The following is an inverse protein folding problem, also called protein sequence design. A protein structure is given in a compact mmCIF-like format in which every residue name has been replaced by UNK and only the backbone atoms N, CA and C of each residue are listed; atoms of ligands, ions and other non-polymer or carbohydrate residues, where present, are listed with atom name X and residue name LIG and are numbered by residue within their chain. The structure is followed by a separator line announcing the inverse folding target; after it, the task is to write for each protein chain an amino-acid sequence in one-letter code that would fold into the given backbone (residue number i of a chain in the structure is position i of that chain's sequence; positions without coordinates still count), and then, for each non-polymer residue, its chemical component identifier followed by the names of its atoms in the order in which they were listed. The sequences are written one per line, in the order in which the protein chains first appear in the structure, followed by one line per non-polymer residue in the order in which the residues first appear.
data_IF_179248354051
#
_entry.id   IF_179248354051
#
_cell.length_a   1.000
_cell.length_b   1.000
_cell.length_c   1.000
_cell.angle_alpha   90.00
_cell.angle_beta   90.00
_cell.angle_gamma   90.00
#
_symmetry.space_group_name_H-M   'P 1'
#
loop_
_entity.id
_entity.type
_entity.pdbx_description
1 polymer ?
#
# COMPACT_ATOMS: atom_id res chain seq x y z
N UNK A 1 -33.79 8.15 -34.06
CA UNK A 1 -34.38 7.33 -33.10
C UNK A 1 -34.21 7.69 -31.64
N UNK A 2 -34.06 8.52 -30.79
CA UNK A 2 -34.06 9.12 -29.75
C UNK A 2 -35.41 9.43 -29.65
N UNK A 3 -36.23 10.07 -30.20
CA UNK A 3 -37.62 10.59 -30.48
C UNK A 3 -38.52 10.03 -31.68
N UNK A 4 -38.99 9.56 -31.54
CA UNK A 4 -40.56 8.64 -32.19
C UNK A 4 -40.60 9.42 -33.79
N UNK A 5 -41.16 10.71 -33.13
CA UNK A 5 -41.95 12.03 -33.74
C UNK A 5 -40.79 12.27 -34.53
N UNK A 6 -40.05 12.68 -34.10
CA UNK A 6 -38.77 13.29 -34.94
C UNK A 6 -38.66 12.84 -35.93
N UNK A 7 -38.46 11.05 -35.84
CA UNK A 7 -37.94 9.64 -36.46
C UNK A 7 -38.93 10.12 -37.57
N UNK A 8 -40.49 9.99 -37.60
CA UNK A 8 -41.68 10.23 -38.34
C UNK A 8 -41.29 11.60 -39.14
N UNK A 9 -41.31 12.39 -38.55
CA UNK A 9 -41.12 13.71 -38.98
C UNK A 9 -39.63 13.97 -40.07
N UNK A 10 -38.70 13.02 -39.79
CA UNK A 10 -37.28 13.11 -41.07
C UNK A 10 -38.05 11.82 -41.57
N UNK A 11 -38.60 10.55 -41.99
CA UNK A 11 -38.89 10.00 -42.83
C UNK A 11 -39.89 10.54 -44.13
N UNK A 12 -40.60 11.46 -43.48
CA UNK A 12 -41.61 12.01 -44.10
C UNK A 12 -41.13 13.32 -44.98
N UNK A 13 -39.97 13.50 -44.77
CA UNK A 13 -39.37 14.79 -45.26
C UNK A 13 -39.26 16.23 -44.82
N UNK A 14 -40.02 16.32 -43.38
CA UNK A 14 -40.52 17.64 -43.15
C UNK A 14 -38.77 18.37 -42.19
N UNK A 15 -39.05 19.27 -42.29
CA UNK A 15 -37.74 20.10 -41.46
C UNK A 15 -37.55 20.33 -40.31
N UNK A 16 -36.61 19.57 -39.90
CA UNK A 16 -36.09 19.12 -38.28
C UNK A 16 -35.19 20.58 -37.63
N UNK A 17 -36.15 21.29 -36.58
CA UNK A 17 -35.60 22.79 -35.95
C UNK A 17 -34.44 21.82 -35.32
N UNK A 18 -33.80 22.71 -35.16
CA UNK A 18 -32.22 22.87 -34.17
C UNK A 18 -32.25 22.72 -32.94
N UNK A 19 -33.74 23.02 -32.43
CA UNK A 19 -34.06 22.75 -31.03
C UNK A 19 -34.35 21.38 -30.84
N UNK A 20 -34.68 20.98 -31.54
CA UNK A 20 -35.32 19.61 -31.51
C UNK A 20 -34.36 18.62 -31.53
N UNK A 21 -33.89 18.89 -32.64
CA UNK A 21 -32.08 18.05 -32.64
C UNK A 21 -31.04 18.20 -31.87
N UNK A 22 -30.88 19.30 -31.28
CA UNK A 22 -30.05 19.57 -29.58
C UNK A 22 -30.82 18.58 -28.86
N UNK A 23 -32.22 18.42 -28.46
CA UNK A 23 -32.75 17.90 -27.66
C UNK A 23 -32.46 15.90 -27.31
N UNK A 24 -32.63 15.91 -28.90
CA UNK A 24 -32.18 14.52 -29.29
C UNK A 24 -30.58 14.31 -29.23
N UNK A 25 -29.96 14.60 -29.74
CA UNK A 25 -28.00 14.87 -29.20
C UNK A 25 -27.99 14.78 -27.79
N UNK A 26 -28.40 15.62 -27.22
CA UNK A 26 -28.48 15.52 -25.50
C UNK A 26 -29.20 14.29 -25.04
N UNK A 27 -30.45 14.01 -25.25
CA UNK A 27 -30.86 12.48 -24.95
C UNK A 27 -29.72 11.26 -25.09
N UNK A 28 -29.50 11.40 -25.88
CA UNK A 28 -28.68 10.05 -26.48
C UNK A 28 -26.92 10.38 -26.19
N UNK A 29 -26.46 11.49 -25.64
CA UNK A 29 -25.47 11.55 -24.75
C UNK A 29 -25.49 11.08 -23.92
N UNK A 30 -26.18 11.79 -22.93
CA UNK A 30 -26.84 11.60 -21.68
C UNK A 30 -27.06 10.02 -20.85
N UNK A 31 -27.92 9.00 -22.12
CA UNK A 31 -27.77 7.11 -21.98
C UNK A 31 -26.65 6.98 -22.65
N UNK A 32 -25.47 7.26 -23.01
CA UNK A 32 -24.18 6.51 -23.73
C UNK A 32 -24.42 6.04 -25.30
N UNK A 33 -25.59 6.14 -25.81
CA UNK A 33 -26.06 5.72 -26.81
C UNK A 33 -25.19 5.80 -27.82
N UNK A 34 -24.47 7.48 -28.17
CA UNK A 34 -23.31 7.66 -29.05
C UNK A 34 -22.57 9.25 -27.89
N UNK A 35 -21.37 9.43 -28.54
CA UNK A 35 -20.40 10.62 -27.92
C UNK A 35 -20.22 11.63 -29.07
N UNK A 36 -20.90 12.82 -28.88
CA UNK A 36 -20.77 13.74 -30.00
C UNK A 36 -19.75 13.97 -30.39
N UNK A 37 -18.82 14.44 -31.51
CA UNK A 37 -17.49 14.80 -31.93
C UNK A 37 -17.52 16.02 -32.58
N UNK A 38 -16.81 16.96 -32.07
CA UNK A 38 -16.67 18.16 -32.23
C UNK A 38 -15.19 18.68 -33.08
N UNK A 39 -14.92 19.70 -34.34
CA UNK A 39 -14.02 19.65 -34.98
C UNK A 39 -13.81 20.96 -34.31
N UNK A 40 -12.09 21.37 -34.09
CA UNK A 40 -11.58 23.10 -34.07
C UNK A 40 -10.08 22.99 -33.98
N UNK A 41 -9.59 24.34 -34.16
CA UNK A 41 -8.00 24.30 -33.64
C UNK A 41 -8.14 26.04 -32.73
N UNK A 42 -7.94 24.79 -31.65
CA UNK A 42 -7.28 25.52 -29.75
C UNK A 42 -6.41 27.10 -30.22
N UNK A 43 -5.32 26.52 -30.92
CA UNK A 43 -4.22 27.52 -31.25
C UNK A 43 -4.54 28.36 -32.42
N UNK A 44 -5.73 28.26 -33.22
CA UNK A 44 -6.44 29.07 -34.11
C UNK A 44 -7.43 30.05 -33.45
N UNK A 45 -7.69 29.80 -32.21
CA UNK A 45 -9.18 30.10 -31.35
C UNK A 45 -10.56 29.88 -32.09
N UNK A 46 -10.29 28.60 -33.16
CA UNK A 46 -11.59 28.25 -33.52
C UNK A 46 -12.34 27.11 -33.10
N UNK A 47 -13.56 27.46 -33.31
CA UNK A 47 -14.61 25.79 -32.83
C UNK A 47 -14.31 26.00 -31.50
N UNK A 48 -13.81 26.46 -30.18
CA UNK A 48 -13.67 26.56 -29.00
C UNK A 48 -15.37 27.20 -28.50
N UNK A 49 -15.90 28.35 -29.02
CA UNK A 49 -17.69 28.38 -28.26
C UNK A 49 -18.33 27.07 -28.31
N UNK A 50 -18.06 26.63 -30.21
CA UNK A 50 -18.73 25.80 -30.29
C UNK A 50 -18.91 24.47 -29.23
N UNK A 51 -17.64 24.28 -28.78
CA UNK A 51 -16.96 23.17 -27.93
C UNK A 51 -18.34 23.54 -26.15
N UNK A 52 -17.49 24.97 -25.75
CA UNK A 52 -18.15 25.38 -25.07
C UNK A 52 -19.86 25.33 -24.44
N UNK A 53 -20.35 25.48 -25.79
CA UNK A 53 -21.75 26.00 -26.06
C UNK A 53 -22.21 24.31 -25.86
N UNK A 54 -21.81 23.17 -26.98
CA UNK A 54 -22.00 21.70 -26.86
C UNK A 54 -21.70 21.30 -25.02
N UNK A 55 -20.55 21.46 -24.43
CA UNK A 55 -20.77 20.84 -22.54
C UNK A 55 -21.68 21.66 -21.94
N UNK A 56 -22.31 22.73 -22.45
CA UNK A 56 -23.42 23.25 -21.60
C UNK A 56 -24.82 22.62 -22.13
N UNK A 57 -24.76 21.94 -23.35
CA UNK A 57 -26.04 21.60 -24.21
C UNK A 57 -26.11 20.41 -23.96
N UNK A 58 -25.09 19.43 -23.99
CA UNK A 58 -24.98 17.86 -24.14
C UNK A 58 -24.66 17.04 -22.70
N UNK A 59 -23.67 17.75 -22.30
CA UNK A 59 -23.25 16.87 -20.85
C UNK A 59 -24.35 17.19 -19.42
N UNK A 60 -24.54 15.94 -18.50
CA UNK A 60 -25.15 15.90 -17.85
C UNK A 60 -24.71 17.08 -16.62
N UNK A 61 -25.79 17.78 -16.10
CA UNK A 61 -25.79 18.19 -14.35
C UNK A 61 -26.15 17.46 -13.69
N UNK A 62 -25.58 17.68 -11.90
CA UNK A 62 -26.38 16.97 -10.90
C UNK A 62 -27.51 17.27 -11.46
N UNK A 63 -28.15 17.45 -11.43
CA UNK A 63 -30.04 17.55 -11.82
C UNK A 63 -29.92 16.02 -12.34
N UNK A 64 -29.31 16.00 -13.51
CA UNK A 64 -30.01 15.00 -14.65
C UNK A 64 -29.52 13.93 -14.11
N UNK A 65 -28.75 13.45 -12.89
CA UNK A 65 -28.41 12.51 -12.49
C UNK A 65 -29.38 11.59 -11.27
N UNK A 66 -29.86 12.80 -10.73
CA UNK A 66 -30.88 12.75 -9.61
C UNK A 66 -30.79 12.39 -8.79
N UNK A 67 -30.15 11.06 -8.63
CA UNK A 67 -29.50 10.63 -6.93
C UNK A 67 -28.37 9.59 -7.52
N UNK A 68 -27.60 9.89 -6.12
CA UNK A 68 -26.30 8.60 -5.72
C UNK A 68 -27.11 8.00 -4.68
N UNK A 69 -25.97 6.69 -5.17
CA UNK A 69 -26.02 5.40 -4.02
C UNK A 69 -25.01 5.69 -3.40
N UNK A 70 -25.63 5.45 -1.96
CA UNK A 70 -24.14 5.04 -1.06
C UNK A 70 -25.13 3.72 -0.17
N UNK A 71 -23.81 3.44 0.93
CA UNK A 71 -24.32 2.30 2.33
C UNK A 71 -24.18 3.39 3.37
N UNK A 72 -24.82 2.45 4.07
CA UNK A 72 -24.62 3.39 5.25
C UNK A 72 -23.60 2.66 6.03
N UNK A 73 -23.01 2.93 7.30
CA UNK A 73 -21.80 2.96 8.06
C UNK A 73 -22.30 1.53 8.71
N UNK A 74 -22.18 0.33 8.88
CA UNK A 74 -22.41 -0.80 9.87
C UNK A 74 -23.61 -1.73 9.01
N UNK A 75 -23.71 -1.45 8.01
CA UNK A 75 -25.14 -2.01 7.43
C UNK A 75 -24.69 -2.01 6.05
N UNK A 76 -25.62 -3.19 5.51
CA UNK A 76 -25.60 -3.13 3.84
C UNK A 76 -26.95 -2.30 3.56
N UNK A 77 -27.39 -1.76 4.22
CA UNK A 77 -28.52 -1.25 4.21
C UNK A 77 -27.89 0.47 2.69
N UNK A 78 -28.28 0.25 1.51
CA UNK A 78 -28.87 1.32 0.35
C UNK A 78 -29.62 2.59 0.72
N UNK A 79 -28.66 3.92 0.74
CA UNK A 79 -29.25 5.18 0.87
C UNK A 79 -28.96 5.94 -0.16
N UNK A 80 -29.97 6.60 -0.78
CA UNK A 80 -29.74 7.42 -1.61
C UNK A 80 -29.87 8.88 -1.36
N UNK A 81 -28.58 9.33 -2.19
CA UNK A 81 -28.30 11.24 -1.43
C UNK A 81 -29.04 11.94 -2.99
N UNK A 82 -30.19 12.92 -2.91
CA UNK A 82 -29.92 13.38 -3.61
C UNK A 82 -29.24 14.71 -3.75
N UNK A 83 -29.47 15.58 -4.73
CA UNK A 83 -28.65 16.98 -4.71
C UNK A 83 -29.65 17.94 -4.29
N UNK A 84 -29.62 18.26 -3.45
CA UNK A 84 -30.56 19.16 -2.12
C UNK A 84 -29.45 19.51 -1.08
N UNK A 85 -29.91 21.02 -1.17
CA UNK A 85 -28.69 21.62 -0.52
C UNK A 85 -29.46 21.38 1.24
N UNK A 86 -30.69 21.01 1.47
CA UNK A 86 -30.93 21.04 2.84
C UNK A 86 -31.17 19.53 3.11
N UNK A 87 -30.54 18.95 2.58
CA UNK A 87 -30.23 17.10 2.81
C UNK A 87 -29.14 17.09 4.05
N UNK A 88 -28.55 16.20 4.92
CA UNK A 88 -27.23 15.99 5.17
C UNK A 88 -26.58 15.91 4.31
N UNK A 89 -25.36 16.28 4.98
CA UNK A 89 -24.17 16.85 4.15
C UNK A 89 -23.16 15.82 3.60
N UNK A 90 -23.23 14.92 2.23
CA UNK A 90 -22.30 13.98 1.61
C UNK A 90 -21.92 14.60 0.50
N UNK A 91 -20.27 14.09 0.82
CA UNK A 91 -19.03 14.42 -0.10
C UNK A 91 -18.17 13.28 -0.38
N UNK A 92 -17.21 13.59 -2.01
CA UNK A 92 -16.12 12.28 -2.14
C UNK A 92 -15.05 13.21 -2.00
N UNK A 93 -14.28 12.84 -2.07
CA UNK A 93 -13.07 13.19 -1.95
C UNK A 93 -12.13 12.44 -2.97
N UNK A 94 -12.58 13.29 -4.03
CA UNK A 94 -12.08 12.16 -5.22
C UNK A 94 -10.61 12.48 -5.29
N UNK A 95 -9.84 14.14 -5.14
CA UNK A 95 -7.98 14.28 -5.58
C UNK A 95 -7.69 14.77 -4.26
N UNK A 96 -6.12 14.32 -3.83
CA UNK A 96 -5.75 15.06 -2.75
C UNK A 96 -4.05 15.48 -3.64
N UNK A 97 -3.98 16.68 -3.11
CA UNK A 97 -2.84 17.14 -4.03
C UNK A 97 -2.32 18.37 -3.04
N UNK A 98 -0.66 18.35 -3.00
CA UNK A 98 0.03 19.19 -2.67
C UNK A 98 0.36 20.64 -3.19
N UNK A 99 0.31 21.63 -2.60
CA UNK A 99 0.59 22.93 -2.67
C UNK A 99 1.36 23.70 -2.01
N UNK A 100 2.41 23.86 -2.52
CA UNK A 100 3.44 24.51 -1.99
C UNK A 100 3.28 25.72 -0.90
N UNK A 101 2.41 26.19 -0.94
CA UNK A 101 1.61 27.57 -0.28
C UNK A 101 0.84 27.16 0.64
N UNK A 102 0.00 26.54 0.53
CA UNK A 102 -1.44 26.37 1.21
C UNK A 102 -1.30 24.77 1.87
N UNK A 103 -0.61 24.12 1.34
CA UNK A 103 0.27 22.73 1.91
C UNK A 103 -1.02 21.67 1.21
N UNK A 104 -1.51 20.60 1.93
CA UNK A 104 -2.43 19.73 1.42
C UNK A 104 -3.89 19.77 0.95
N UNK A 105 -4.45 20.17 -0.29
CA UNK A 105 -5.69 20.40 -0.89
C UNK A 105 -6.26 19.10 -0.92
N UNK A 106 -7.80 18.81 -0.45
CA UNK A 106 -8.38 18.03 -0.46
C UNK A 106 -9.66 18.38 -1.14
N UNK A 107 -9.94 17.67 -2.91
CA UNK A 107 -11.02 18.03 -3.90
C UNK A 107 -12.22 17.30 -3.05
N UNK A 108 -13.26 18.15 -3.10
CA UNK A 108 -14.23 17.38 -2.94
C UNK A 108 -15.90 17.31 -4.32
N UNK A 109 -16.10 16.78 -3.80
CA UNK A 109 -17.50 16.90 -4.71
C UNK A 109 -18.10 16.44 -4.01
N UNK A 110 -19.28 17.66 -3.65
CA UNK A 110 -20.37 17.69 -2.92
C UNK A 110 -21.71 16.96 -3.37
N UNK A 111 -22.47 15.92 -2.83
CA UNK A 111 -23.32 14.84 -3.57
C UNK A 111 -24.81 15.49 -2.60
N UNK A 112 -24.58 15.88 -1.34
CA UNK A 112 -25.78 16.49 -0.98
C UNK A 112 -25.37 17.28 0.56
N UNK A 113 -26.27 18.39 0.70
CA UNK A 113 -26.33 19.58 1.49
C UNK A 113 -25.33 20.44 1.35
N UNK A 114 -25.03 21.12 2.46
CA UNK A 114 -24.29 22.55 2.41
C UNK A 114 -23.04 22.16 3.28
N UNK A 115 -22.06 22.79 3.06
CA UNK A 115 -20.74 22.74 3.74
C UNK A 115 -20.17 24.19 4.29
N UNK A 116 -20.15 24.48 5.33
CA UNK A 116 -19.48 25.74 5.57
C UNK A 116 -18.14 26.02 6.03
N UNK A 117 -17.10 26.88 5.95
CA UNK A 117 -15.59 27.15 6.31
C UNK A 117 -15.66 26.62 7.80
N UNK A 118 -15.14 26.22 8.78
CA UNK A 118 -14.48 26.54 9.81
C UNK A 118 -15.55 25.16 10.31
N UNK A 119 -16.41 24.70 10.05
CA UNK A 119 -16.79 23.20 10.12
C UNK A 119 -16.36 22.01 10.44
N UNK A 120 -16.98 21.35 11.58
CA UNK A 120 -16.70 19.84 11.42
C UNK A 120 -17.23 18.95 10.94
N UNK A 121 -16.71 17.96 9.84
CA UNK A 121 -16.91 16.91 9.13
C UNK A 121 -16.62 15.87 9.42
N UNK A 122 -17.09 14.53 9.32
CA UNK A 122 -16.99 13.40 9.89
C UNK A 122 -16.45 12.52 8.59
N UNK A 123 -15.18 12.27 8.76
CA UNK A 123 -15.17 11.00 7.88
C UNK A 123 -14.71 9.55 7.78
N UNK A 124 -16.05 9.03 6.95
CA UNK A 124 -16.46 7.83 7.34
C UNK A 124 -15.81 6.75 6.70
N UNK A 125 -15.03 6.72 6.23
CA UNK A 125 -13.96 6.29 5.31
C UNK A 125 -13.10 5.22 6.69
N UNK A 126 -12.82 6.50 7.50
CA UNK A 126 -11.59 6.16 8.46
C UNK A 126 -11.75 6.56 10.17
N UNK A 127 -13.27 6.76 10.46
CA UNK A 127 -13.76 7.08 11.77
C UNK A 127 -13.10 8.04 12.33
N UNK A 128 -12.97 9.14 11.80
CA UNK A 128 -12.63 10.45 12.33
C UNK A 128 -13.17 11.57 11.59
N UNK A 129 -13.44 12.45 12.95
CA UNK A 129 -13.89 14.04 12.74
C UNK A 129 -12.28 14.56 12.44
N UNK A 130 -12.74 15.54 11.56
CA UNK A 130 -11.85 16.86 10.71
C UNK A 130 -12.44 17.97 10.56
N UNK A 131 -11.68 19.29 11.17
CA UNK A 131 -12.02 20.37 10.90
C UNK A 131 -12.10 21.15 9.23
N UNK A 132 -12.82 21.41 8.34
CA UNK A 132 -12.82 22.38 7.34
C UNK A 132 -11.80 23.37 7.74
N UNK A 133 -10.53 23.82 7.34
CA UNK A 133 -10.34 25.01 7.31
C UNK A 133 -10.55 25.68 6.18
N UNK A 134 -9.92 26.22 5.36
CA UNK A 134 -10.41 26.67 4.64
C UNK A 134 -10.61 26.43 3.12
N UNK A 135 -11.80 26.86 2.96
CA UNK A 135 -12.35 26.02 1.34
C UNK A 135 -12.13 27.49 0.43
N UNK A 136 -11.57 26.74 -0.86
CA UNK A 136 -11.22 27.06 -2.17
C UNK A 136 -11.73 27.00 -3.26
N UNK A 137 -12.41 27.78 -3.87
CA UNK A 137 -12.76 27.28 -5.35
C UNK A 137 -11.59 27.65 -6.15
N UNK A 138 -11.34 26.74 -6.99
CA UNK A 138 -9.67 26.63 -8.05
C UNK A 138 -10.26 26.98 -8.94
N UNK A 139 -9.56 27.85 -9.60
CA UNK A 139 -9.46 28.00 -11.23
C UNK A 139 -8.23 28.06 -11.78
N UNK A 140 -7.80 27.11 -12.69
CA UNK A 140 -6.13 26.49 -13.21
C UNK A 140 -5.71 27.26 -11.72
N UNK A 141 -4.45 27.71 -11.82
CA UNK A 141 -3.62 28.43 -10.51
C UNK A 141 -3.95 29.13 -9.71
N UNK A 142 -5.74 29.90 -9.99
CA UNK A 142 -5.81 30.41 -8.94
C UNK A 142 -7.11 30.89 -8.01
N UNK A 143 -7.09 30.80 -6.67
CA UNK A 143 -7.85 30.67 -5.69
C UNK A 143 -8.70 31.62 -4.94
N UNK A 144 -9.55 31.18 -5.03
CA UNK A 144 -10.91 32.15 -4.43
C UNK A 144 -11.30 31.64 -2.84
N UNK A 145 -11.41 32.59 -1.84
CA UNK A 145 -11.90 31.79 -0.58
C UNK A 145 -13.12 31.98 -0.79
N UNK A 146 -13.54 30.59 -0.70
CA UNK A 146 -15.58 30.63 -0.47
C UNK A 146 -15.68 30.20 1.34
N UNK A 147 -16.93 30.88 1.61
CA UNK A 147 -17.39 30.36 3.24
C UNK A 147 -18.56 29.49 3.18
N UNK A 148 -18.84 28.91 1.73
CA UNK A 148 -20.35 27.98 1.78
C UNK A 148 -19.77 27.24 0.29
N UNK A 149 -20.38 26.05 0.30
CA UNK A 149 -20.63 25.51 -0.49
C UNK A 149 -21.50 24.55 -0.88
N UNK A 150 -22.72 24.14 -1.86
CA UNK A 150 -23.88 23.55 -2.06
C UNK A 150 -23.68 21.78 -2.49
N UNK A 151 -24.62 20.63 -2.30
CA UNK A 151 -24.76 20.15 -3.84
C UNK A 151 -24.70 20.21 -4.61
N UNK A 152 -23.92 19.68 -5.78
CA UNK A 152 -23.46 19.86 -6.58
C UNK A 152 -22.21 20.29 -7.27
N UNK A 153 -21.62 21.08 -6.15
CA UNK A 153 -19.82 21.85 -6.32
C UNK A 153 -19.23 20.68 -6.52
N UNK A 154 -17.88 21.54 -6.96
CA UNK A 154 -16.19 20.77 -6.75
C UNK A 154 -15.48 22.22 -6.08
N UNK A 155 -15.05 21.91 -4.67
CA UNK A 155 -14.68 22.44 -4.20
C UNK A 155 -13.13 22.15 -3.53
N UNK A 156 -12.39 22.85 -3.24
CA UNK A 156 -10.72 22.50 -2.15
C UNK A 156 -10.90 22.69 -1.14
N UNK A 157 -10.76 21.42 -0.33
CA UNK A 157 -10.62 21.82 1.24
C UNK A 157 -9.16 22.07 1.92
N UNK A 158 -8.74 22.67 2.35
CA UNK A 158 -7.24 22.84 2.98
C UNK A 158 -7.30 22.59 4.78
N UNK A 159 -6.47 21.74 5.41
CA UNK A 159 -6.15 21.41 6.39
C UNK A 159 -6.70 20.51 7.47
N UNK A 160 -7.12 19.19 6.28
CA UNK A 160 -7.67 18.05 6.75
C UNK A 160 -6.30 16.91 6.55
N UNK A 161 -6.04 16.18 7.56
CA UNK A 161 -4.90 15.33 7.99
C UNK A 161 -5.27 14.00 7.64
N UNK A 162 -6.23 13.62 7.73
CA UNK A 162 -6.48 11.88 7.90
C UNK A 162 -7.19 11.82 6.35
N UNK A 163 -7.66 12.55 5.46
CA UNK A 163 -8.25 12.25 4.15
C UNK A 163 -7.51 12.00 3.48
N UNK A 164 -7.68 11.20 2.37
CA UNK A 164 -7.24 10.65 1.28
C UNK A 164 -8.03 10.04 0.02
N UNK A 165 -7.78 10.32 -1.48
CA UNK A 165 -8.29 10.17 -2.34
C UNK A 165 -9.23 8.99 -2.18
N UNK A 166 -10.71 9.23 -2.59
CA UNK A 166 -11.56 7.79 -2.05
C UNK A 166 -12.51 8.30 -0.64
N UNK A 167 -12.06 8.92 -0.03
CA UNK A 167 -12.84 8.71 1.19
C UNK A 167 -13.96 9.61 1.19
N UNK A 168 -15.19 8.86 1.65
CA UNK A 168 -16.60 9.79 2.18
C UNK A 168 -16.24 10.92 3.19
N UNK A 169 -16.71 12.02 3.05
CA UNK A 169 -17.40 12.60 3.93
C UNK A 169 -18.66 13.17 4.10
N UNK A 170 -18.78 13.02 5.37
CA UNK A 170 -20.29 13.38 5.68
C UNK A 170 -20.50 14.04 7.15
N UNK A 171 -22.26 13.90 7.43
CA UNK A 171 -22.20 14.40 8.84
C UNK A 171 -22.17 13.11 10.08
N UNK A 172 -21.47 13.52 10.65
CA UNK A 172 -21.38 12.22 11.94
C UNK A 172 -23.06 12.20 12.14
N UNK A 173 -24.06 12.11 12.29
CA UNK A 173 -25.55 12.07 12.56
C UNK A 173 -25.94 10.93 11.96
N UNK A 174 -25.45 10.88 9.83
CA UNK A 174 -26.21 10.29 8.98
C UNK A 174 -24.52 9.58 8.24
N UNK A 175 -24.38 8.79 9.03
CA UNK A 175 -22.88 7.70 8.36
C UNK A 175 -22.98 7.27 7.05
N UNK A 176 -22.62 7.74 5.91
CA UNK A 176 -22.60 7.21 4.82
C UNK A 176 -21.06 6.76 4.09
N UNK A 177 -21.26 5.80 3.51
CA UNK A 177 -20.05 5.19 2.78
C UNK A 177 -20.64 5.77 1.25
N UNK A 178 -20.15 6.57 0.41
CA UNK A 178 -20.15 6.49 -0.97
C UNK A 178 -19.60 5.02 -2.01
N UNK A 179 -19.77 5.19 -3.08
CA UNK A 179 -18.97 4.07 -3.97
C UNK A 179 -17.68 4.31 -4.14
N UNK A 180 -16.57 3.36 -3.20
CA UNK A 180 -15.68 3.57 -3.10
C UNK A 180 -15.08 3.59 -4.74
N UNK A 181 -13.79 4.36 -4.75
CA UNK A 181 -13.20 4.21 -5.88
C UNK A 181 -11.92 3.12 -6.02
N UNK A 182 -12.40 2.27 -6.91
CA UNK A 182 -11.56 1.00 -7.03
C UNK A 182 -9.93 1.45 -7.77
N UNK A 183 -8.51 1.40 -6.97
CA UNK A 183 -7.42 1.64 -7.52
C UNK A 183 -6.31 0.14 -7.89
N UNK A 184 -6.21 -0.02 -8.95
CA UNK A 184 -5.56 -1.00 -8.92
C UNK A 184 -4.50 -1.21 -8.42
N UNK A 185 -4.37 -2.63 -8.25
CA UNK A 185 -2.61 -2.79 -7.13
C UNK A 185 -1.36 -2.61 -8.36
N UNK A 186 -0.24 -2.12 -7.22
CA UNK A 186 0.96 -1.80 -7.95
C UNK A 186 1.50 -2.95 -8.64
N UNK A 187 1.89 -3.38 -9.48
CA UNK A 187 2.55 -4.23 -10.65
C UNK A 187 4.43 -4.17 -10.47
N UNK A 188 4.72 -2.79 -9.89
CA UNK A 188 6.49 -3.22 -9.95
C UNK A 188 6.77 -2.44 -8.56
N UNK A 189 7.84 -2.49 -8.81
CA UNK A 189 8.66 -2.15 -7.19
C UNK A 189 9.97 -1.91 -7.71
N UNK A 190 10.51 -1.16 -6.58
CA UNK A 190 12.21 -0.05 -6.93
C UNK A 190 12.30 0.01 -5.52
N UNK A 191 13.80 0.15 -5.02
CA UNK A 191 14.50 0.38 -3.96
C UNK A 191 14.59 1.78 -3.87
N UNK A 192 14.46 2.58 -2.71
CA UNK A 192 14.83 3.58 -2.86
C UNK A 192 15.63 3.87 -1.98
N UNK A 193 17.47 4.68 -1.53
CA UNK A 193 17.96 4.52 -0.78
C UNK A 193 18.17 6.45 -0.57
N UNK A 194 18.32 7.20 0.97
CA UNK A 194 18.63 8.52 0.38
C UNK A 194 20.05 8.88 0.50
N UNK A 195 20.75 9.83 -0.40
CA UNK A 195 21.92 10.08 -0.99
C UNK A 195 22.51 9.98 0.77
N UNK A 196 21.97 11.07 1.14
CA UNK A 196 22.76 11.18 2.88
C UNK A 196 21.90 11.48 3.61
N UNK A 197 22.17 10.74 5.28
CA UNK A 197 21.58 10.49 6.44
C UNK A 197 20.47 11.78 6.55
N UNK A 198 20.64 13.28 6.45
CA UNK A 198 20.10 14.20 6.87
C UNK A 198 18.35 14.23 5.60
N UNK A 199 18.69 13.73 4.56
CA UNK A 199 17.71 13.34 3.76
C UNK A 199 16.88 12.45 3.98
N UNK A 200 16.73 11.65 4.84
CA UNK A 200 15.91 10.17 5.56
C UNK A 200 14.43 10.23 5.68
N UNK A 201 14.74 11.67 6.74
CA UNK A 201 13.46 12.09 7.50
C UNK A 201 12.96 12.70 6.08
N UNK A 202 13.43 13.89 5.39
CA UNK A 202 12.57 14.61 4.18
C UNK A 202 11.96 13.29 2.87
N UNK A 203 13.00 12.29 2.68
CA UNK A 203 12.16 11.25 1.89
C UNK A 203 11.45 10.69 2.65
N UNK A 204 11.10 10.13 3.78
CA UNK A 204 9.74 9.65 4.43
C UNK A 204 9.01 10.79 4.56
N UNK A 205 8.87 11.59 4.36
CA UNK A 205 8.10 12.94 4.86
C UNK A 205 7.56 13.18 3.25
N UNK A 206 8.23 13.55 2.44
CA UNK A 206 8.24 13.11 0.92
C UNK A 206 7.01 12.04 0.11
N UNK A 207 7.94 11.18 0.36
CA UNK A 207 6.99 9.75 0.00
C UNK A 207 5.43 9.56 0.59
N UNK A 208 5.49 10.09 1.65
CA UNK A 208 3.99 9.90 2.64
C UNK A 208 3.15 10.75 1.83
N UNK A 209 3.98 12.07 1.43
CA UNK A 209 2.80 12.80 1.00
C UNK A 209 2.56 12.68 -0.67
N UNK A 210 3.35 12.22 -1.43
CA UNK A 210 2.76 11.47 -2.34
C UNK A 210 1.81 10.30 -2.49
N UNK A 211 2.23 9.35 -1.48
CA UNK A 211 1.37 8.00 -1.43
C UNK A 211 0.12 8.77 -1.16
N UNK A 212 -0.21 10.10 -0.02
CA UNK A 212 -1.65 9.84 -0.15
C UNK A 212 -2.54 10.80 -1.15
N UNK A 213 -1.42 11.28 -2.37
CA UNK A 213 -1.95 12.24 -3.72
C UNK A 213 -2.08 10.81 -4.13
N UNK A 214 -1.76 9.40 -4.34
CA UNK A 214 -2.11 8.76 -5.42
C UNK A 214 -1.95 7.36 -4.57
N UNK A 215 -3.04 7.31 -4.88
CA UNK A 215 -3.58 5.74 -3.63
C UNK A 215 -2.95 4.27 -4.21
N UNK A 216 -2.63 4.18 -5.81
CA UNK A 216 -1.89 3.41 -6.95
C UNK A 216 -0.58 3.49 -6.49
N UNK A 217 -0.01 4.24 -5.51
CA UNK A 217 1.21 3.95 -5.23
C UNK A 217 1.54 3.91 -3.88
N UNK A 218 2.19 3.12 -3.84
CA UNK A 218 2.09 2.47 -2.14
C UNK A 218 3.95 2.23 -1.82
N UNK A 219 4.23 2.79 -0.68
CA UNK A 219 5.35 2.52 0.58
C UNK A 219 5.81 1.60 1.53
N UNK A 220 6.59 0.85 1.48
CA UNK A 220 6.97 -0.07 2.38
C UNK A 220 8.51 -0.67 2.52
N UNK A 221 8.71 -0.42 4.11
CA UNK A 221 10.21 -1.16 4.06
C UNK A 221 10.36 -1.84 4.54
N UNK A 222 10.85 -2.69 4.20
CA UNK A 222 11.99 -4.24 3.74
C UNK A 222 12.18 -3.84 5.33
N UNK A 223 11.78 -5.27 6.14
CA UNK A 223 12.49 -5.01 7.84
C UNK A 223 13.90 -5.89 7.48
N UNK A 224 14.66 -7.20 6.78
CA UNK A 224 15.26 -7.32 6.65
C UNK A 224 16.61 -6.60 5.50
N UNK A 225 16.23 -5.94 4.29
CA UNK A 225 17.38 -5.12 3.51
C UNK A 225 17.39 -3.49 4.90
N UNK A 226 16.69 -3.23 5.91
CA UNK A 226 16.12 -1.89 6.07
C UNK A 226 16.03 -1.03 4.29
N UNK A 227 15.78 -1.45 3.47
CA UNK A 227 15.48 -0.81 2.09
C UNK A 227 13.82 0.07 2.64
N UNK A 228 13.74 1.40 1.95
CA UNK A 228 12.69 1.55 1.68
C UNK A 228 12.30 1.32 0.42
N UNK A 229 10.79 0.44 0.09
CA UNK A 229 10.42 -0.05 -1.42
C UNK A 229 9.61 0.76 -2.05
N UNK A 230 9.09 0.95 -2.74
CA UNK A 230 8.63 2.14 -3.51
C UNK A 230 7.76 1.56 -4.76
N UNK A 231 6.52 1.13 -4.62
CA UNK A 231 5.64 0.27 -5.46
C UNK A 231 4.65 1.40 -6.30
N UNK A 232 4.45 0.85 -7.87
CA UNK A 232 3.93 1.38 -8.28
C UNK A 232 2.95 1.11 -9.79
N UNK A 233 2.37 1.58 -10.87
CA UNK A 233 1.56 1.03 -11.81
C UNK A 233 2.37 0.77 -13.42
N UNK A 234 3.90 0.84 -12.75
CA UNK A 234 4.57 0.85 -13.99
C UNK A 234 6.04 1.53 -13.95
N UNK A 235 7.40 1.54 -14.72
CA UNK A 235 8.92 1.99 -14.54
C UNK A 235 7.95 3.58 -14.29
N UNK A 236 7.56 3.87 -15.85
CA UNK A 236 7.32 5.58 -15.68
C UNK A 236 6.77 6.10 -15.02
N UNK A 237 5.97 5.71 -13.97
CA UNK A 237 5.12 6.02 -12.65
C UNK A 237 6.18 6.53 -11.82
N UNK A 238 6.97 5.22 -11.08
CA UNK A 238 7.94 5.57 -10.51
C UNK A 238 9.18 6.11 -10.61
N UNK A 239 9.21 6.68 -12.02
CA UNK A 239 10.23 7.16 -12.07
C UNK A 239 9.95 9.18 -12.10
N UNK A 240 9.08 9.14 -12.40
CA UNK A 240 8.31 10.40 -11.75
C UNK A 240 8.00 10.66 -10.51
N UNK A 241 7.42 9.69 -9.98
CA UNK A 241 7.85 9.85 -8.10
C UNK A 241 8.80 10.43 -7.98
N UNK A 242 9.94 9.95 -8.43
CA UNK A 242 11.39 9.94 -7.89
C UNK A 242 11.66 11.50 -8.77
N UNK A 243 11.32 11.57 -9.54
CA UNK A 243 11.93 12.71 -10.33
C UNK A 243 10.82 13.64 -9.09
N UNK A 244 9.74 13.93 -8.76
CA UNK A 244 8.98 15.07 -8.21
C UNK A 244 9.57 15.22 -6.51
N UNK A 245 9.93 13.52 -5.94
CA UNK A 245 10.56 13.84 -5.22
C UNK A 245 11.87 14.95 -5.49
N UNK A 246 12.74 14.62 -6.04
CA UNK A 246 13.89 15.69 -6.72
C UNK A 246 13.46 16.92 -6.50
N UNK A 247 12.24 17.51 -7.09
CA UNK A 247 11.85 18.88 -7.75
C UNK A 247 11.60 19.76 -6.76
N UNK A 248 10.43 18.49 -6.25
CA UNK A 248 9.34 19.69 -5.28
C UNK A 248 9.83 19.75 -3.72
N UNK A 249 10.72 18.27 -3.45
CA UNK A 249 10.98 18.11 -2.16
C UNK A 249 12.58 18.29 -1.62
N UNK A 250 13.38 18.62 -2.88
CA UNK A 250 14.54 18.72 -2.60
C UNK A 250 15.21 17.67 -2.27
N UNK A 251 14.52 16.03 -1.93
CA UNK A 251 15.56 14.88 -1.65
C UNK A 251 15.74 14.49 -2.84
N UNK A 252 17.27 13.93 -2.82
CA UNK A 252 17.78 12.67 -3.77
C UNK A 252 17.87 11.80 -3.24
N UNK A 253 17.49 10.51 -3.99
CA UNK A 253 17.53 8.92 -3.88
C UNK A 253 18.25 8.66 -4.46
N UNK A 254 18.92 7.58 -4.39
CA UNK A 254 19.77 6.34 -5.31
C UNK A 254 18.42 5.64 -5.74
N UNK A 255 18.06 4.77 -6.98
CA UNK A 255 17.22 3.86 -7.25
C UNK A 255 17.96 2.91 -7.48
N UNK A 256 17.58 1.78 -7.28
CA UNK A 256 17.86 0.05 -7.61
C UNK A 256 16.81 -0.83 -7.29
N UNK A 257 16.92 -1.94 -7.69
CA UNK A 257 15.98 -2.94 -7.92
C UNK A 257 16.11 -3.29 -6.16
N UNK A 258 14.99 -4.05 -5.79
CA UNK A 258 14.89 -4.44 -4.42
C UNK A 258 16.26 -5.63 -4.38
N UNK A 259 16.67 -5.76 -2.33
CA UNK A 259 18.01 -6.88 -2.26
C UNK A 259 16.41 -8.17 -2.22
N UNK A 260 17.37 -9.24 -3.15
CA UNK A 260 16.57 -10.48 -2.91
C UNK A 260 16.97 -10.79 -0.96
N UNK A 261 15.87 -11.46 -0.18
CA UNK A 261 15.72 -11.97 0.84
C UNK A 261 16.08 -13.72 0.84
N UNK A 262 17.84 -13.64 0.43
CA UNK A 262 18.00 -15.45 0.66
C UNK A 262 17.82 -15.91 1.74
N UNK A 263 17.78 -17.05 1.62
CA UNK A 263 17.48 -17.83 2.85
C UNK A 263 17.94 -19.19 2.37
N UNK A 264 18.69 -19.63 3.71
CA UNK A 264 19.41 -21.09 3.57
C UNK A 264 18.63 -21.80 3.92
N UNK A 265 18.83 -23.52 3.64
CA UNK A 265 17.92 -24.24 4.08
C UNK A 265 19.20 -25.47 3.87
N UNK A 266 18.48 -26.91 4.22
CA UNK A 266 19.34 -27.75 3.56
C UNK A 266 18.14 -29.03 2.48
N UNK A 267 18.91 -29.75 2.09
CA UNK A 267 18.14 -30.27 1.39
C UNK A 267 17.92 -31.86 1.71
N UNK A 268 19.09 -32.57 2.32
CA UNK A 268 19.31 -33.56 3.01
C UNK A 268 19.09 -34.03 4.65
N UNK A 269 18.76 -35.20 5.21
CA UNK A 269 18.78 -35.25 6.34
C UNK A 269 20.36 -35.60 6.77
N UNK A 270 21.23 -35.34 7.83
CA UNK A 270 22.40 -35.80 8.24
C UNK A 270 22.23 -35.79 9.45
N UNK A 271 23.09 -36.59 10.17
CA UNK A 271 23.52 -36.77 11.84
C UNK A 271 25.23 -36.46 11.75
N UNK A 272 25.44 -35.54 13.14
CA UNK A 272 26.52 -35.49 13.22
C UNK A 272 26.98 -35.34 14.53
N UNK A 273 28.31 -35.81 15.34
CA UNK A 273 28.40 -35.61 16.52
C UNK A 273 29.71 -34.53 16.39
N UNK A 274 29.81 -33.96 17.58
CA UNK A 274 30.40 -32.95 17.91
C UNK A 274 30.98 -32.81 19.33
N UNK A 275 32.37 -33.28 19.92
CA UNK A 275 32.81 -33.46 21.12
C UNK A 275 33.46 -31.71 21.10
N UNK A 276 33.32 -30.59 22.64
CA UNK A 276 33.57 -29.57 22.66
C UNK A 276 34.59 -30.05 23.52
N UNK A 277 36.22 -30.09 23.71
CA UNK A 277 37.01 -30.29 25.06
C UNK A 277 37.80 -29.06 24.59
N UNK A 278 38.30 -28.72 25.92
CA UNK A 278 38.90 -26.98 25.96
C UNK A 278 39.82 -27.62 27.36
N UNK A 279 41.01 -27.33 27.70
CA UNK A 279 41.79 -27.00 28.79
C UNK A 279 42.86 -25.90 28.34
N UNK A 280 42.01 -24.61 29.60
CA UNK A 280 43.41 -23.75 29.80
C UNK A 280 43.44 -22.97 31.17
N UNK A 281 44.64 -24.10 31.97
CA UNK A 281 45.25 -23.43 33.65
C UNK A 281 44.33 -23.02 34.28
N UNK A 282 42.69 -24.14 33.74
CA UNK A 282 41.53 -23.78 35.28
C UNK A 282 40.63 -24.29 34.95
N UNK A 283 39.38 -24.31 35.51
CA UNK A 283 38.23 -25.06 35.14
C UNK A 283 38.26 -25.10 33.59
N UNK A 284 38.02 -26.66 32.82
CA UNK A 284 38.27 -27.59 31.52
C UNK A 284 36.37 -26.59 30.95
N UNK A 285 36.61 -27.51 30.22
CA UNK A 285 34.94 -27.14 28.83
C UNK A 285 35.28 -28.13 28.04
N UNK A 286 33.97 -29.22 28.55
CA UNK A 286 33.43 -30.19 28.21
C UNK A 286 32.39 -30.15 27.66
N UNK A 287 31.73 -30.62 26.30
CA UNK A 287 30.72 -30.80 25.70
C UNK A 287 30.24 -32.05 24.79
N UNK A 288 29.18 -32.67 24.65
CA UNK A 288 29.59 -33.62 23.67
C UNK A 288 27.75 -33.50 23.19
N UNK A 289 27.93 -33.21 21.59
CA UNK A 289 26.49 -32.98 21.64
C UNK A 289 26.39 -33.83 19.94
N UNK A 290 25.38 -34.59 19.83
CA UNK A 290 25.07 -35.32 18.60
C UNK A 290 23.16 -35.05 18.18
N UNK A 291 23.36 -34.39 17.07
CA UNK A 291 22.05 -33.62 16.29
C UNK A 291 22.13 -34.05 15.04
N UNK A 292 20.41 -34.32 14.35
CA UNK A 292 19.73 -35.00 13.68
C UNK A 292 19.45 -33.84 13.45
N UNK A 293 19.68 -33.72 11.71
CA UNK A 293 18.83 -32.35 11.11
C UNK A 293 18.77 -33.17 10.00
N UNK A 294 16.74 -32.30 9.69
CA UNK A 294 16.38 -33.12 8.89
C UNK A 294 15.59 -32.23 7.90
N UNK A 295 15.43 -31.55 6.66
CA UNK A 295 14.63 -30.34 5.74
C UNK A 295 13.07 -31.10 6.05
N UNK A 296 12.04 -29.78 6.00
CA UNK A 296 11.05 -29.56 6.49
C UNK A 296 10.00 -29.05 4.89
N UNK A 297 9.02 -28.88 4.85
CA UNK A 297 8.41 -28.77 3.66
C UNK A 297 8.42 -26.60 4.03
N UNK A 298 8.60 -26.26 2.82
CA UNK A 298 9.18 -25.15 2.67
C UNK A 298 7.66 -24.11 3.10
N UNK A 299 8.10 -23.28 4.30
CA UNK A 299 7.17 -22.39 5.20
C UNK A 299 6.76 -22.98 6.31
N UNK A 300 6.89 -24.23 6.83
CA UNK A 300 7.62 -24.83 8.35
C UNK A 300 7.96 -24.48 9.27
N UNK A 301 9.17 -23.67 8.61
CA UNK A 301 10.14 -22.75 9.37
C UNK A 301 11.19 -23.67 10.34
N UNK A 302 11.24 -23.12 11.82
CA UNK A 302 12.18 -23.61 12.38
C UNK A 302 11.56 -24.62 13.68
N UNK A 303 12.24 -26.05 13.42
CA UNK A 303 12.08 -26.76 14.54
C UNK A 303 13.10 -27.28 15.54
N UNK A 304 13.55 -27.23 16.62
CA UNK A 304 14.41 -28.28 17.47
C UNK A 304 13.41 -28.85 18.74
N UNK A 305 13.98 -30.45 18.40
CA UNK A 305 13.40 -31.18 19.86
C UNK A 305 14.00 -32.14 20.26
N UNK A 306 14.16 -31.95 21.12
CA UNK A 306 14.83 -33.17 22.10
C UNK A 306 14.23 -34.64 22.51
N UNK A 307 15.05 -35.45 22.35
CA UNK A 307 15.03 -37.09 21.59
C UNK A 307 16.13 -37.90 22.99
N UNK A 308 16.43 -37.25 23.89
CA UNK A 308 17.53 -37.25 24.87
C UNK A 308 17.14 -38.50 25.98
N UNK A 309 17.45 -39.80 25.91
CA UNK A 309 16.84 -40.52 26.74
C UNK A 309 17.95 -40.75 28.43
N UNK A 310 17.31 -41.28 29.49
CA UNK A 310 18.52 -41.50 30.47
C UNK A 310 19.43 -40.36 30.82
N UNK A 311 19.06 -38.96 30.22
CA UNK A 311 19.69 -37.96 31.54
C UNK A 311 21.30 -37.75 30.84
N UNK A 312 21.43 -38.16 29.65
CA UNK A 312 22.92 -38.34 28.93
C UNK A 312 23.18 -36.49 28.36
N UNK A 313 22.17 -35.35 27.99
CA UNK A 313 22.04 -34.14 28.85
C UNK A 313 21.60 -33.64 29.90
N UNK A 314 21.86 -33.10 31.28
CA UNK A 314 20.94 -32.47 32.02
C UNK A 314 20.23 -31.48 31.54
N UNK A 315 18.60 -31.44 32.02
CA UNK A 315 17.80 -29.87 31.37
C UNK A 315 18.60 -28.85 31.42
N UNK A 316 19.37 -28.79 32.02
CA UNK A 316 20.09 -27.53 32.45
C UNK A 316 20.87 -27.07 31.15
N UNK A 317 21.29 -27.99 30.31
CA UNK A 317 22.30 -27.68 29.45
C UNK A 317 21.23 -27.43 28.47
N UNK A 318 20.67 -28.13 28.28
CA UNK A 318 19.71 -27.61 26.60
C UNK A 318 19.52 -26.46 26.58
N UNK A 319 18.43 -25.55 26.75
CA UNK A 319 18.73 -24.40 26.88
C UNK A 319 20.16 -23.48 25.65
N UNK A 320 21.51 -24.09 26.08
CA UNK A 320 22.40 -23.72 25.90
C UNK A 320 22.87 -24.61 24.31
N UNK A 321 21.99 -25.31 23.75
CA UNK A 321 22.11 -25.92 22.94
C UNK A 321 21.37 -25.83 21.72
N UNK A 322 19.92 -25.25 22.20
CA UNK A 322 18.98 -24.14 21.45
C UNK A 322 19.45 -23.27 21.04
N UNK A 323 20.20 -22.32 22.20
CA UNK A 323 20.74 -21.03 21.50
C UNK A 323 21.90 -21.30 20.78
N UNK A 324 22.23 -22.29 20.95
CA UNK A 324 23.75 -22.46 20.13
C UNK A 324 23.54 -22.88 18.42
N UNK A 325 22.15 -23.65 18.08
CA UNK A 325 21.64 -23.50 17.04
C UNK A 325 20.80 -22.42 16.06
N UNK A 326 20.24 -21.73 17.30
CA UNK A 326 19.97 -20.66 16.82
C UNK A 326 20.50 -19.28 16.39
N UNK A 327 21.86 -19.28 17.24
CA UNK A 327 22.39 -18.38 16.65
C UNK A 327 23.73 -18.52 15.44
N UNK A 328 23.62 -20.23 15.34
CA UNK A 328 24.33 -20.51 14.01
C UNK A 328 22.78 -20.12 13.19
N UNK A 329 21.70 -20.40 12.94
CA UNK A 329 20.80 -20.27 12.01
C UNK A 329 20.51 -19.09 11.47
N UNK A 330 20.43 -17.91 12.52
CA UNK A 330 20.43 -16.92 12.72
C UNK A 330 21.85 -15.95 11.50
N UNK A 331 22.71 -16.48 11.73
CA UNK A 331 23.67 -15.65 11.52
C UNK A 331 24.02 -17.01 9.75
N UNK A 332 23.67 -17.78 9.57
CA UNK A 332 23.66 -18.48 7.98
C UNK A 332 24.93 -19.17 8.34
N UNK A 333 25.41 -20.29 7.24
CA UNK A 333 26.39 -21.31 7.45
C UNK A 333 26.98 -20.78 5.87
N UNK A 334 26.82 -20.79 4.53
CA UNK A 334 27.14 -20.73 3.55
C UNK A 334 27.18 -19.66 2.92
N UNK A 335 26.75 -18.89 3.02
CA UNK A 335 26.37 -17.41 2.28
C UNK A 335 26.15 -16.19 3.40
N UNK A 336 25.67 -16.48 4.52
CA UNK A 336 25.32 -15.46 5.79
C UNK A 336 23.84 -15.14 5.84
N UNK A 337 23.21 -15.68 5.29
CA UNK A 337 22.17 -15.75 5.44
C UNK A 337 20.99 -16.54 5.99
N UNK A 338 19.92 -15.95 6.75
CA UNK A 338 18.89 -16.75 7.90
C UNK A 338 19.25 -18.16 7.28
N UNK A 339 18.55 -19.33 8.05
CA UNK A 339 18.47 -20.79 7.64
C UNK A 339 16.75 -21.16 8.26
N UNK A 340 15.69 -21.25 7.34
CA UNK A 340 14.67 -21.84 7.87
C UNK A 340 14.14 -23.11 6.79
N UNK A 341 13.06 -23.64 7.30
CA UNK A 341 12.78 -25.08 6.81
C UNK A 341 13.06 -26.14 7.38
N UNK A 342 14.00 -26.32 8.56
CA UNK A 342 14.42 -27.90 9.03
C UNK A 342 14.02 -27.91 10.64
N UNK A 343 14.13 -29.06 10.70
CA UNK A 343 14.13 -29.68 11.83
C UNK A 343 15.27 -30.21 12.75
N UNK A 344 15.70 -29.99 13.96
CA UNK A 344 17.00 -30.56 14.43
C UNK A 344 16.44 -31.33 15.72
N UNK A 345 16.56 -32.36 15.81
CA UNK A 345 16.47 -33.79 16.90
C UNK A 345 17.83 -33.61 17.30
N UNK A 346 17.84 -33.47 18.64
CA UNK A 346 19.04 -33.46 19.90
C UNK A 346 19.26 -35.33 20.16
N UNK A 347 20.04 -35.84 19.58
CA UNK A 347 20.11 -37.54 19.67
C UNK A 347 20.60 -38.24 20.90
N UNK A 348 21.63 -37.42 21.20
CA UNK A 348 22.53 -37.69 22.01
C UNK A 348 23.51 -36.93 22.82
N UNK A 349 24.09 -37.23 23.69
CA UNK A 349 24.84 -36.03 24.22
C UNK A 349 25.81 -36.89 25.38
N UNK A 350 27.14 -36.09 26.02
CA UNK A 350 27.42 -36.43 27.07
C UNK A 350 28.17 -35.26 27.53
N UNK A 351 28.30 -35.15 29.42
CA UNK A 351 28.44 -33.89 30.23
C UNK A 351 29.65 -34.66 30.84
N UNK A 352 30.56 -33.68 31.39
CA UNK A 352 31.20 -34.35 32.72
C UNK A 352 30.98 -32.99 33.91
N UNK A 353 30.83 -33.80 35.06
CA UNK A 353 30.28 -33.21 36.33
C UNK A 353 30.95 -32.05 36.18
N UNK A 354 32.12 -31.21 35.94
CA UNK A 354 33.27 -30.66 37.20
C UNK A 354 32.96 -29.43 35.69
N UNK A 355 33.59 -29.76 34.14
CA UNK A 355 33.92 -29.08 32.89
C UNK A 355 32.81 -28.57 32.39
N UNK A 356 31.69 -28.96 32.69
CA UNK A 356 30.33 -28.58 32.13
C UNK A 356 29.75 -27.88 31.69
N UNK A 357 28.96 -27.04 30.82
CA UNK A 357 28.68 -25.67 31.23
C UNK A 357 27.82 -25.53 30.24
N UNK A 358 26.64 -24.40 30.73
CA UNK A 358 25.34 -24.14 29.56
C UNK A 358 26.36 -23.00 28.01
N UNK A 359 27.76 -22.65 28.00
CA UNK A 359 28.30 -22.18 27.10
C UNK A 359 28.77 -23.31 26.45
N UNK A 360 29.61 -24.16 27.58
CA UNK A 360 30.44 -25.40 26.91
C UNK A 360 29.25 -26.01 25.79
N UNK A 361 27.83 -26.86 25.70
CA UNK A 361 27.21 -26.98 25.05
C UNK A 361 26.35 -25.81 23.94
N UNK A 362 26.76 -24.63 24.26
CA UNK A 362 26.25 -23.53 23.30
C UNK A 362 27.15 -23.68 22.16
N UNK A 363 28.84 -23.43 22.70
CA UNK A 363 29.74 -23.71 21.67
C UNK A 363 29.53 -25.18 20.65
N UNK A 364 29.30 -26.47 21.82
CA UNK A 364 29.39 -27.69 21.17
C UNK A 364 28.09 -27.97 19.66
N UNK A 365 26.96 -27.40 20.28
CA UNK A 365 26.29 -27.10 19.10
C UNK A 365 26.04 -26.58 18.38
N UNK A 366 26.86 -25.43 18.12
CA UNK A 366 27.35 -24.28 17.38
C UNK A 366 28.08 -24.90 15.77
N UNK A 367 28.82 -26.25 16.91
CA UNK A 367 30.11 -26.83 15.64
C UNK A 367 29.45 -27.61 14.63
N UNK A 368 28.45 -28.13 16.03
CA UNK A 368 28.04 -29.97 15.68
C UNK A 368 26.53 -29.31 14.65
N UNK A 369 25.89 -28.65 14.86
CA UNK A 369 25.28 -28.05 13.97
C UNK A 369 25.35 -26.97 12.14
N UNK A 370 26.47 -26.58 12.83
CA UNK A 370 27.26 -26.13 11.33
C UNK A 370 27.89 -27.11 10.63
N UNK A 371 28.03 -28.31 11.37
CA UNK A 371 28.94 -29.64 10.30
C UNK A 371 27.66 -30.63 9.98
N UNK A 372 26.48 -30.38 10.66
CA UNK A 372 25.97 -31.33 10.24
C UNK A 372 24.59 -30.77 8.94
N UNK A 373 24.44 -29.57 9.28
CA UNK A 373 23.91 -28.84 7.83
C UNK A 373 24.72 -28.78 6.73
N UNK A 374 26.32 -28.57 6.53
CA UNK A 374 27.11 -28.46 5.50
C UNK A 374 26.97 -30.23 5.02
N UNK A 375 26.81 -31.07 5.99
CA UNK A 375 26.54 -32.54 5.24
C UNK A 375 25.26 -32.87 4.95
N UNK A 376 24.20 -32.33 5.27
CA UNK A 376 22.66 -32.24 4.46
C UNK A 376 22.42 -31.36 3.41
N UNK A 377 23.78 -31.02 2.88
CA UNK A 377 23.80 -30.45 1.21
C UNK A 377 23.18 -29.25 1.35
N UNK A 378 23.76 -27.88 2.10
CA UNK A 378 23.48 -26.32 1.87
C UNK A 378 22.65 -25.67 0.93
N UNK A 379 21.77 -25.40 0.91
CA UNK A 379 21.33 -24.51 -0.60
C UNK A 379 20.91 -23.54 0.15
N UNK A 380 21.02 -22.19 -0.33
CA UNK A 380 20.36 -20.80 -0.01
C UNK A 380 19.19 -20.35 -1.21
N UNK A 381 18.20 -20.08 -1.28
CA UNK A 381 17.40 -19.88 -2.28
C UNK A 381 15.95 -18.41 -1.76
N UNK A 382 15.72 -17.79 -2.49
CA UNK A 382 14.71 -16.88 -2.28
C UNK A 382 13.03 -17.61 -2.17
N UNK A 383 12.48 -16.98 -0.67
CA UNK A 383 11.42 -17.59 -0.64
C UNK A 383 10.22 -16.74 -1.40
N UNK A 384 10.88 -16.13 -2.37
CA UNK A 384 9.69 -15.33 -3.24
C UNK A 384 9.48 -16.11 -4.72
N UNK A 385 8.09 -16.79 -4.65
CA UNK A 385 7.63 -17.16 -6.18
C UNK A 385 8.33 -16.15 -7.27
N UNK A 386 8.94 -15.06 -7.34
CA UNK A 386 9.02 -14.24 -8.37
C UNK A 386 10.52 -14.52 -8.81
N UNK A 387 11.50 -14.93 -7.74
CA UNK A 387 12.94 -15.56 -7.91
C UNK A 387 13.26 -16.49 -8.09
#
# INVERSE_FOLDING_TARGET
EQDEKLMESYLNGDEIKEDDLKKCIRKGTLNFDFVPVLTGSAFKNKGVQPLLDAVVNYLPSPLDIGSIKGTKVGSDEEVEMKFDDNAPFSALAFKVANDPFVGSLTFIRIYSGTIKSGTAIYNSSTDKEERVGRMLLMHANSREDIKEANAGDIVSLAGLKNTMTGHTLCNKENLVLLEPMEFPDPVIEIAVEPKTKGDQEKMGEALARLAKEDPSFRVSSDEESGQTIIKGMGELHLDIIVDRMKREFKVEANVGAPQVAYRETIEKSAEFEYIHKKQSGGAGQFAKVKLFVEPQEPGEGRLVESAIKGGAIPKEFIPGVEKGIETVSDSGILAGFPMIDYKVTIVDGLHHDVDSSVLAFELASRACFKQACTNGCLLYTSPSPRD
#
